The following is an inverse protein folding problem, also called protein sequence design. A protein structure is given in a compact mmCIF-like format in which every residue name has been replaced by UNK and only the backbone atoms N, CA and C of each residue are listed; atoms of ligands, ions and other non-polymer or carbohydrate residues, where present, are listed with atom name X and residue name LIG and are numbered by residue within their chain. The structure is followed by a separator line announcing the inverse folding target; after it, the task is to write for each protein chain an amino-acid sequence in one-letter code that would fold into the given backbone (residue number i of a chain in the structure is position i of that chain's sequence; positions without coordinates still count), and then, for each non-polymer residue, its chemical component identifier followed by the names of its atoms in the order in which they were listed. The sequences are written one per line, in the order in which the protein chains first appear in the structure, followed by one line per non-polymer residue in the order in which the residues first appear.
data_IF_892958526102
#
_entry.id   IF_892958526102
#
_cell.length_a   1.000
_cell.length_b   1.000
_cell.length_c   1.000
_cell.angle_alpha   90.00
_cell.angle_beta   90.00
_cell.angle_gamma   90.00
#
_symmetry.space_group_name_H-M   'P 1'
#
loop_
_entity.id
_entity.type
_entity.pdbx_description
1 polymer ?
#
# COMPACT_ATOMS: atom_id res chain seq x y z
N UNK A 1 18.40 -21.59 -4.92
CA UNK A 1 16.99 -21.26 -3.92
C UNK A 1 17.67 -20.38 -2.83
N UNK A 2 16.79 -19.67 -2.63
CA UNK A 2 16.97 -18.99 -1.13
C UNK A 2 16.81 -19.75 -0.06
N UNK A 3 17.03 -20.92 0.39
CA UNK A 3 16.61 -21.41 1.99
C UNK A 3 15.94 -20.25 2.71
N UNK A 4 15.82 -19.64 2.86
CA UNK A 4 15.59 -18.77 3.94
C UNK A 4 14.42 -19.55 4.93
N UNK A 5 14.90 -20.45 5.75
CA UNK A 5 14.58 -20.79 7.16
C UNK A 5 13.77 -19.79 7.79
N UNK A 6 12.22 -20.09 7.58
CA UNK A 6 11.43 -19.59 8.36
C UNK A 6 11.05 -19.16 9.83
N UNK A 7 11.94 -17.80 9.86
CA UNK A 7 11.97 -17.03 11.27
C UNK A 7 10.02 -16.74 11.36
N UNK A 8 10.08 -16.71 12.90
CA UNK A 8 8.37 -16.87 12.82
C UNK A 8 8.02 -15.66 12.96
N UNK A 9 7.08 -16.13 11.58
CA UNK A 9 6.00 -14.61 11.14
C UNK A 9 5.01 -14.61 11.64
N UNK A 10 4.97 -13.56 12.23
CA UNK A 10 3.89 -12.72 12.71
C UNK A 10 2.67 -13.36 12.25
N UNK A 11 1.69 -13.73 13.10
CA UNK A 11 0.43 -13.70 12.53
C UNK A 11 0.11 -12.27 11.94
N UNK A 12 -0.68 -11.94 10.77
CA UNK A 12 -0.71 -10.96 10.34
C UNK A 12 -1.49 -9.91 10.98
N UNK A 13 -2.49 -9.76 12.01
CA UNK A 13 -2.82 -8.92 13.72
C UNK A 13 -1.51 -8.93 14.16
N UNK A 14 -0.92 -9.54 14.94
CA UNK A 14 0.33 -9.87 15.32
C UNK A 14 1.02 -8.46 14.84
N UNK A 15 1.71 -9.02 13.50
CA UNK A 15 2.30 -8.08 13.29
C UNK A 15 3.00 -6.52 13.51
N UNK A 16 3.83 -6.27 14.26
CA UNK A 16 3.60 -4.71 14.55
C UNK A 16 3.75 -3.50 13.28
N UNK A 17 3.74 -4.41 12.03
CA UNK A 17 4.21 -3.28 11.04
C UNK A 17 2.38 -3.77 9.97
N UNK A 18 2.34 -4.54 10.12
CA UNK A 18 1.01 -5.25 9.27
C UNK A 18 0.99 -5.07 7.80
N UNK A 19 2.56 -5.44 7.11
CA UNK A 19 2.79 -5.62 6.66
C UNK A 19 2.31 -6.50 5.32
N UNK A 20 1.89 -7.65 5.78
CA UNK A 20 0.89 -8.24 5.19
C UNK A 20 -0.80 -8.23 4.68
N UNK A 21 -1.07 -7.30 5.52
CA UNK A 21 -2.22 -6.46 5.61
C UNK A 21 -2.63 -5.75 4.26
N UNK A 22 -1.74 -4.55 3.63
CA UNK A 22 -1.78 -4.46 2.30
C UNK A 22 -2.15 -4.96 1.64
N UNK A 23 -3.27 -4.93 1.19
CA UNK A 23 -4.21 -5.88 0.26
C UNK A 23 -3.65 -5.62 -1.31
N UNK A 24 -3.09 -6.37 -1.70
CA UNK A 24 -2.43 -6.41 -3.49
C UNK A 24 -2.93 -5.48 -4.31
N UNK A 25 -2.31 -4.33 -4.18
CA UNK A 25 -3.43 -3.37 -4.85
C UNK A 25 -2.86 -3.94 -6.61
N UNK A 26 -2.89 -5.26 -7.10
CA UNK A 26 -2.44 -5.24 -8.14
C UNK A 26 -2.97 -4.91 -9.55
N UNK A 27 -4.19 -5.04 -9.84
CA UNK A 27 -4.99 -4.05 -10.70
C UNK A 27 -5.17 -2.65 -10.74
N UNK A 28 -5.10 -2.22 -9.73
CA UNK A 28 -4.45 -0.48 -9.11
C UNK A 28 -3.12 -0.28 -10.03
N UNK A 29 -1.95 -0.87 -9.51
CA UNK A 29 -0.93 -0.97 -10.34
C UNK A 29 -0.82 -0.95 -11.90
N UNK A 30 -1.22 -2.19 -12.48
CA UNK A 30 -2.21 -2.32 -13.97
C UNK A 30 -2.47 -1.10 -14.61
N UNK A 31 -3.51 0.02 -13.70
CA UNK A 31 -3.66 0.93 -13.75
C UNK A 31 -2.98 2.32 -14.31
N UNK A 32 -2.06 2.21 -13.01
CA UNK A 32 -1.19 3.49 -12.83
C UNK A 32 -0.14 2.82 -13.81
N UNK A 33 -0.06 1.89 -14.39
CA UNK A 33 1.04 1.70 -15.77
C UNK A 33 0.81 2.53 -16.48
N UNK A 34 -0.84 1.82 -16.77
CA UNK A 34 -1.34 2.38 -18.20
C UNK A 34 -1.16 3.56 -18.49
N UNK A 35 -2.05 4.60 -17.48
CA UNK A 35 -1.87 5.47 -17.25
C UNK A 35 -0.48 6.68 -17.02
N UNK A 36 0.91 5.93 -16.83
CA UNK A 36 1.81 6.28 -16.66
C UNK A 36 1.76 7.28 -15.28
N UNK A 37 1.10 7.18 -14.37
CA UNK A 37 0.81 8.10 -13.09
C UNK A 37 1.03 7.01 -12.05
N UNK A 38 1.37 8.04 -10.70
CA UNK A 38 1.74 6.89 -9.58
C UNK A 38 0.19 6.66 -9.15
N UNK A 39 -0.03 5.39 -8.77
CA UNK A 39 -1.39 4.68 -7.93
C UNK A 39 -2.25 5.95 -7.36
N UNK A 40 -1.37 6.66 -6.06
CA UNK A 40 -2.23 7.89 -5.53
C UNK A 40 -2.98 8.99 -6.64
N UNK A 41 -2.74 9.16 -7.38
CA UNK A 41 -3.39 9.86 -8.78
C UNK A 41 -3.96 9.68 -9.36
N UNK A 42 -4.97 8.27 -9.35
CA UNK A 42 -5.63 7.74 -10.21
C UNK A 42 -7.03 8.56 -10.55
N UNK A 43 -7.57 8.58 -11.52
CA UNK A 43 -8.90 9.67 -11.36
C UNK A 43 -9.74 8.45 -12.18
N UNK A 44 -11.07 8.90 -12.08
CA UNK A 44 -12.04 8.33 -13.28
C UNK A 44 -12.07 8.28 -14.59
N UNK A 45 -11.18 9.11 -14.60
CA UNK A 45 -10.74 9.44 -16.31
C UNK A 45 -9.34 8.84 -16.70
N UNK A 46 -8.65 7.61 -16.01
CA UNK A 46 -8.09 6.85 -16.59
C UNK A 46 -8.33 5.47 -16.71
N UNK A 47 -9.83 5.27 -16.90
CA UNK A 47 -10.43 3.93 -16.78
C UNK A 47 -10.49 3.36 -15.41
N UNK A 48 -10.45 3.65 -14.16
CA UNK A 48 -10.67 3.23 -12.96
C UNK A 48 -11.88 3.38 -12.98
N UNK A 49 -12.88 1.96 -13.09
CA UNK A 49 -14.45 2.02 -12.85
C UNK A 49 -14.54 2.23 -11.30
N UNK A 50 -16.03 2.74 -10.67
CA UNK A 50 -16.26 3.51 -9.63
C UNK A 50 -16.19 2.36 -8.35
N UNK A 51 -15.78 1.32 -8.25
CA UNK A 51 -15.34 0.40 -7.24
C UNK A 51 -13.81 0.35 -6.66
N UNK A 52 -12.72 0.45 -8.06
CA UNK A 52 -11.66 0.89 -7.92
C UNK A 52 -11.18 2.49 -7.12
N UNK A 53 -11.95 3.42 -7.41
CA UNK A 53 -11.62 4.80 -6.86
C UNK A 53 -12.05 4.48 -5.01
N UNK A 54 -13.06 3.52 -4.50
CA UNK A 54 -12.02 3.82 -3.00
C UNK A 54 -11.29 3.04 -2.71
N UNK A 55 -11.05 1.85 -3.39
CA UNK A 55 -9.52 1.34 -3.71
C UNK A 55 -8.17 1.81 -3.32
N UNK A 56 -8.25 2.96 -4.10
CA UNK A 56 -7.32 4.35 -4.23
C UNK A 56 -7.34 4.85 -3.35
N UNK A 57 -8.34 5.50 -2.69
CA UNK A 57 -8.31 5.87 -1.47
C UNK A 57 -7.95 5.44 -0.29
N UNK A 58 -8.45 4.22 -0.13
CA UNK A 58 -8.38 3.08 0.88
C UNK A 58 -6.36 3.26 0.91
N UNK A 59 -5.84 2.79 -0.11
CA UNK A 59 -4.83 2.94 -0.51
C UNK A 59 -3.90 3.89 0.04
N UNK A 60 -4.24 5.36 -0.13
CA UNK A 60 -3.63 6.32 0.10
C UNK A 60 -3.89 6.33 1.18
N UNK A 61 -4.60 6.15 2.35
CA UNK A 61 -4.87 6.21 3.99
C UNK A 61 -3.71 5.12 4.20
N UNK A 62 -3.86 3.59 3.82
CA UNK A 62 -2.75 2.93 4.26
C UNK A 62 -1.41 3.07 4.25
N UNK A 63 -0.91 3.58 3.09
CA UNK A 63 0.22 4.13 3.02
C UNK A 63 0.67 5.38 3.56
N UNK A 64 -0.11 6.21 3.96
CA UNK A 64 -0.35 7.90 4.72
C UNK A 64 0.14 7.13 6.08
N UNK A 65 -0.56 6.15 6.64
CA UNK A 65 -0.47 5.74 7.69
C UNK A 65 1.14 4.99 8.01
N UNK A 66 1.09 4.53 7.25
CA UNK A 66 2.11 3.63 6.95
C UNK A 66 3.50 4.24 7.31
N UNK A 67 3.83 5.62 6.61
CA UNK A 67 4.70 6.92 6.38
C UNK A 67 4.76 7.13 7.95
N UNK A 68 3.44 7.79 8.18
CA UNK A 68 3.47 8.54 9.90
C UNK A 68 3.75 7.45 10.91
N UNK A 69 3.94 6.46 10.56
CA UNK A 69 4.48 5.54 11.93
C UNK A 69 5.95 5.54 11.14
N UNK A 70 6.62 5.02 10.25
CA UNK A 70 7.69 4.94 10.05
C UNK A 70 8.63 6.15 10.20
N UNK A 71 8.17 7.96 10.28
CA UNK A 71 8.30 8.82 10.33
C UNK A 71 8.79 8.96 11.92
N UNK A 72 7.44 8.71 12.59
CA UNK A 72 7.47 8.61 14.03
C UNK A 72 8.39 7.84 14.96
N UNK A 73 8.56 6.93 14.17
CA UNK A 73 9.67 5.96 15.08
C UNK A 73 11.04 6.07 14.34
N UNK A 74 11.32 7.14 13.19
CA UNK A 74 12.65 8.13 12.50
C UNK A 74 13.09 9.62 12.63
N UNK A 75 11.96 9.84 14.06
CA UNK A 75 12.40 11.30 14.25
C UNK A 75 11.86 12.12 13.20
N UNK A 76 11.23 12.08 12.03
CA UNK A 76 10.90 12.75 11.03
C UNK A 76 9.56 13.13 10.87
N UNK A 77 9.35 13.72 10.69
CA UNK A 77 7.77 14.68 10.51
C UNK A 77 6.92 14.39 9.16
N UNK A 78 6.10 13.41 9.09
CA UNK A 78 5.61 12.99 7.54
C UNK A 78 4.32 14.43 7.67
N UNK A 79 4.29 15.10 6.61
CA UNK A 79 3.16 15.82 6.04
C UNK A 79 1.96 14.94 6.22
#
# INVERSE_FOLDING_TARGET
MLDQKGGNIPVPDEDPFRLAVLRPYYSLMSFAMAARKPIFLLKPADGVRGAYLDAVRGCYRVFEQLARRIGGLAGVAVP
#
